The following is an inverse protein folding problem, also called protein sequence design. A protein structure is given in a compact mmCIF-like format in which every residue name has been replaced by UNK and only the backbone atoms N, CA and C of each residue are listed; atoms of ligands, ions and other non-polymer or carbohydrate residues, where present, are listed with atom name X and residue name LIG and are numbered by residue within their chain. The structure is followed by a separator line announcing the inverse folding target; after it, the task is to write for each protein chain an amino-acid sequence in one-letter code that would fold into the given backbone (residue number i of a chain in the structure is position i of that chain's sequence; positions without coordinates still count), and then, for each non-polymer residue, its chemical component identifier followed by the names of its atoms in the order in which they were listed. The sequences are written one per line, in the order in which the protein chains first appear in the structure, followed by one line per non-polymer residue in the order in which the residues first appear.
data_IF_083927803203
#
_entry.id   IF_083927803203
#
_cell.length_a   1.000
_cell.length_b   1.000
_cell.length_c   1.000
_cell.angle_alpha   90.00
_cell.angle_beta   90.00
_cell.angle_gamma   90.00
#
_symmetry.space_group_name_H-M   'P 1'
#
loop_
_entity.id
_entity.type
_entity.pdbx_description
1 polymer ?
#
# COMPACT_ATOMS: atom_id res chain seq x y z
N UNK A 1 -4.74 7.08 37.86
CA UNK A 1 -3.86 6.61 36.69
C UNK A 1 -2.91 5.66 37.12
N UNK A 2 -2.45 4.55 36.47
CA UNK A 2 -0.79 3.56 36.56
C UNK A 2 -0.08 4.35 35.87
N UNK A 3 1.10 4.97 36.69
CA UNK A 3 1.99 5.25 36.16
C UNK A 3 2.64 4.72 34.72
N UNK A 4 2.51 3.39 34.56
CA UNK A 4 3.01 2.65 33.62
C UNK A 4 2.33 2.48 32.37
N UNK A 5 1.17 2.88 32.37
CA UNK A 5 0.41 3.06 31.11
C UNK A 5 0.27 3.89 30.07
N UNK A 6 0.99 4.08 29.02
CA UNK A 6 0.54 4.52 27.91
C UNK A 6 -0.90 4.86 27.56
N UNK A 7 -1.44 6.36 26.83
CA UNK A 7 -2.71 6.44 26.79
C UNK A 7 -2.60 7.13 25.42
N UNK A 8 -3.03 7.31 24.04
CA UNK A 8 -3.72 8.03 22.96
C UNK A 8 -4.66 8.82 23.27
N UNK A 9 -4.26 10.21 23.33
CA UNK A 9 -5.18 10.75 23.45
C UNK A 9 -5.86 12.14 22.35
N UNK A 10 -7.14 12.23 22.15
CA UNK A 10 -7.51 13.19 21.25
C UNK A 10 -8.97 13.91 22.05
N UNK A 11 -8.53 15.47 21.35
CA UNK A 11 -9.64 16.54 21.95
C UNK A 11 -11.65 15.81 21.11
N UNK A 12 -12.21 15.96 21.60
CA UNK A 12 -13.45 15.68 20.66
C UNK A 12 -14.17 17.69 20.51
N UNK A 13 -14.82 17.59 19.07
CA UNK A 13 -15.31 19.02 19.02
C UNK A 13 -15.97 19.63 19.48
N UNK A 14 -16.46 18.86 21.21
CA UNK A 14 -16.99 19.50 21.91
C UNK A 14 -15.91 19.83 23.16
N UNK A 15 -14.09 19.90 22.80
CA UNK A 15 -13.41 20.19 23.85
C UNK A 15 -12.96 18.60 25.43
N UNK A 16 -14.07 18.01 25.28
CA UNK A 16 -13.84 16.83 25.89
C UNK A 16 -12.40 16.11 25.71
N UNK A 17 -11.20 15.25 26.40
CA UNK A 17 -10.56 15.08 26.35
C UNK A 17 -11.13 13.70 25.90
N UNK A 18 -10.70 12.41 24.97
CA UNK A 18 -10.98 11.11 24.78
C UNK A 18 -9.29 10.31 25.83
N UNK A 19 -9.16 9.24 26.22
CA UNK A 19 -8.07 8.70 26.57
C UNK A 19 -8.67 7.20 26.04
N UNK A 20 -7.09 6.47 25.21
CA UNK A 20 -7.73 5.01 24.75
C UNK A 20 -6.22 4.89 25.10
N UNK A 21 -5.78 3.72 26.22
CA UNK A 21 -4.60 2.97 26.76
C UNK A 21 -4.67 2.52 25.60
N UNK A 22 -3.00 2.45 25.09
CA UNK A 22 -1.95 1.74 24.05
C UNK A 22 -1.65 0.71 24.83
N UNK A 23 -2.09 -0.78 23.99
CA UNK A 23 -1.41 -1.90 24.24
C UNK A 23 -0.32 -2.31 24.46
N UNK A 24 0.41 -2.67 25.21
CA UNK A 24 1.50 -3.14 25.58
C UNK A 24 2.21 -3.70 23.76
N UNK A 25 3.30 -3.50 24.04
CA UNK A 25 4.31 -3.86 22.81
C UNK A 25 3.85 -2.85 21.57
N UNK A 26 2.89 -2.26 21.04
CA UNK A 26 2.26 -1.64 20.11
C UNK A 26 3.27 -0.71 19.09
N UNK A 27 4.09 -0.13 20.27
CA UNK A 27 5.41 0.65 19.29
C UNK A 27 6.15 -0.11 18.99
N UNK A 28 6.70 -1.47 19.48
CA UNK A 28 7.48 -1.78 19.32
C UNK A 28 7.21 -2.74 17.72
N UNK A 29 5.81 -3.14 17.82
CA UNK A 29 4.86 -4.04 16.81
C UNK A 29 5.23 -2.98 15.38
N UNK A 30 4.84 -1.68 15.80
CA UNK A 30 5.10 -0.77 14.46
C UNK A 30 6.39 -0.16 14.27
N UNK A 31 7.25 -0.15 14.92
CA UNK A 31 8.64 0.28 14.84
C UNK A 31 9.58 -0.98 14.13
N UNK A 32 9.05 -2.20 14.03
CA UNK A 32 9.32 -3.21 13.48
C UNK A 32 10.64 -3.38 12.83
N UNK A 33 10.85 -2.52 11.49
CA UNK A 33 11.23 -2.22 10.20
C UNK A 33 11.93 -0.87 10.24
N UNK A 34 13.37 -0.97 9.91
CA UNK A 34 14.08 0.25 9.76
C UNK A 34 13.81 0.63 8.20
N UNK A 35 12.48 1.25 8.08
CA UNK A 35 12.36 1.77 6.90
C UNK A 35 11.48 3.00 7.01
N UNK A 36 11.72 4.05 5.46
CA UNK A 36 10.54 5.49 6.37
C UNK A 36 8.97 4.90 6.23
N UNK A 37 8.43 5.73 6.90
CA UNK A 37 6.74 5.30 6.69
C UNK A 37 6.43 6.22 6.06
N UNK A 38 5.21 5.50 4.82
CA UNK A 38 4.33 6.67 4.69
C UNK A 38 3.11 6.24 4.62
N UNK A 39 2.80 5.94 5.73
CA UNK A 39 1.26 5.27 6.19
C UNK A 39 2.01 5.34 8.21
N UNK A 40 0.95 6.32 8.85
CA UNK A 40 0.98 5.85 10.34
C UNK A 40 -0.28 5.79 10.92
N UNK A 41 -1.04 4.65 11.29
CA UNK A 41 -2.36 4.66 11.73
C UNK A 41 -2.42 4.53 12.92
N UNK A 42 -3.06 5.02 13.82
CA UNK A 42 -2.94 5.17 15.51
C UNK A 42 -4.42 4.71 15.57
N UNK A 43 -4.86 4.38 16.71
CA UNK A 43 -5.88 3.69 17.27
C UNK A 43 -7.42 4.14 16.19
N UNK A 44 -7.23 3.81 14.77
CA UNK A 44 -8.16 4.01 13.99
C UNK A 44 -9.67 2.95 14.39
N UNK A 45 -10.43 3.90 14.64
CA UNK A 45 -12.07 2.64 14.81
C UNK A 45 -12.80 3.35 13.91
N UNK A 46 -13.68 2.18 13.02
CA UNK A 46 -14.84 2.37 12.47
C UNK A 46 -16.03 2.04 12.74
N UNK A 47 -16.93 2.55 12.98
CA UNK A 47 -18.17 2.33 13.51
C UNK A 47 -19.30 2.76 12.59
N UNK A 48 -19.88 1.87 11.62
CA UNK A 48 -21.55 1.85 10.73
C UNK A 48 -22.17 1.57 12.04
N UNK A 49 -23.40 3.32 11.34
CA UNK A 49 -24.85 3.29 11.99
C UNK A 49 -24.71 3.71 13.27
N UNK A 50 -25.92 3.81 14.30
CA UNK A 50 -25.50 4.85 15.10
C UNK A 50 -27.02 4.07 16.10
N UNK A 51 -26.21 4.78 17.30
CA UNK A 51 -27.29 4.17 18.63
C UNK A 51 -27.13 2.47 18.98
N UNK A 52 -28.26 2.31 18.98
CA UNK A 52 -28.33 0.62 19.77
C UNK A 52 -28.14 -0.56 18.02
N UNK A 53 -28.22 -0.11 16.88
CA UNK A 53 -28.07 -0.41 15.95
C UNK A 53 -26.26 -0.38 15.32
N UNK A 54 -25.24 0.60 16.15
CA UNK A 54 -24.04 0.90 15.65
C UNK A 54 -23.50 -0.62 15.53
N UNK A 55 -22.65 -0.68 14.56
CA UNK A 55 -21.88 -1.89 14.46
C UNK A 55 -20.19 -1.61 14.47
N UNK A 56 -19.02 -1.79 15.45
CA UNK A 56 -18.04 -1.54 15.25
C UNK A 56 -17.29 -2.55 14.39
N UNK A 57 -17.04 -1.81 13.10
CA UNK A 57 -16.13 -2.53 11.95
C UNK A 57 -14.55 -2.52 11.98
N UNK A 58 -14.13 -1.39 12.91
CA UNK A 58 -12.77 -1.65 13.39
C UNK A 58 -12.88 -1.16 14.68
N UNK A 59 -11.30 -1.77 15.41
CA UNK A 59 -11.22 -1.64 16.82
C UNK A 59 -10.09 -1.46 16.93
N UNK A 60 -9.54 -0.27 17.58
CA UNK A 60 -7.94 0.24 17.88
C UNK A 60 -6.83 -0.81 16.65
N UNK A 61 -7.22 -0.11 15.40
CA UNK A 61 -6.43 -0.42 14.45
C UNK A 61 -5.06 0.44 14.44
N UNK A 62 -3.67 -0.31 14.34
CA UNK A 62 -2.87 0.09 14.67
C UNK A 62 -1.92 -0.39 13.42
N UNK A 63 -1.40 0.26 12.67
CA UNK A 63 -0.42 0.03 11.45
C UNK A 63 0.65 1.06 11.47
N UNK A 64 1.82 0.69 10.93
CA UNK A 64 2.43 1.55 9.86
C UNK A 64 2.68 0.85 8.17
N UNK A 65 2.48 1.11 7.06
CA UNK A 65 3.47 1.22 6.20
C UNK A 65 4.29 1.84 5.68
N UNK A 66 5.26 1.27 5.09
CA UNK A 66 6.75 1.64 4.53
C UNK A 66 6.81 2.14 3.58
N UNK A 67 7.71 2.81 2.95
CA UNK A 67 7.75 2.79 1.37
C UNK A 67 8.58 2.28 0.49
N UNK A 68 7.64 1.68 -0.43
CA UNK A 68 8.06 0.78 -1.04
C UNK A 68 8.01 -0.67 -1.12
N UNK A 69 7.43 -0.73 0.11
CA UNK A 69 6.80 -2.38 0.49
C UNK A 69 5.43 -2.79 0.00
N UNK A 70 5.41 -3.76 -0.55
CA UNK A 70 3.97 -4.28 -0.76
C UNK A 70 3.28 -4.75 0.86
N UNK A 71 2.30 -4.44 1.61
CA UNK A 71 1.44 -5.29 2.67
C UNK A 71 0.34 -5.55 2.61
N UNK A 72 0.31 -6.95 2.47
CA UNK A 72 -0.62 -7.85 2.49
C UNK A 72 -1.55 -8.15 4.07
N UNK A 73 -2.90 -7.41 3.60
CA UNK A 73 -3.91 -7.18 4.54
C UNK A 73 -4.84 -8.45 4.43
N UNK A 74 -4.74 -9.47 5.45
CA UNK A 74 -5.74 -10.92 5.12
C UNK A 74 -6.51 -11.64 6.31
N UNK A 75 -7.59 -11.51 5.90
CA UNK A 75 -8.16 -12.27 6.54
C UNK A 75 -9.56 -12.92 5.91
N UNK A 76 -10.72 -13.44 6.42
CA UNK A 76 -12.02 -13.88 6.03
C UNK A 76 -12.51 -13.18 5.38
N UNK A 77 -13.85 -12.94 4.81
CA UNK A 77 -14.75 -12.08 4.64
C UNK A 77 -15.47 -11.57 5.47
N UNK A 78 -15.49 -10.18 5.52
CA UNK A 78 -16.09 -9.67 6.97
C UNK A 78 -15.48 -9.19 8.24
N UNK A 79 -13.64 -9.45 7.43
CA UNK A 79 -13.59 -9.28 8.66
C UNK A 79 -12.84 -7.93 9.08
N UNK A 80 -13.78 -6.95 8.06
CA UNK A 80 -13.17 -5.28 7.68
C UNK A 80 -11.95 -4.96 7.17
N UNK A 81 -11.44 -5.96 6.59
CA UNK A 81 -9.94 -5.19 5.60
C UNK A 81 -10.29 -3.78 4.78
N UNK A 82 -11.47 -4.17 3.65
CA UNK A 82 -12.20 -3.45 2.93
C UNK A 82 -12.49 -1.92 3.60
N UNK A 83 -13.53 -2.51 4.69
CA UNK A 83 -13.34 -1.40 5.64
C UNK A 83 -11.89 -0.23 6.15
N UNK A 84 -10.93 -0.72 6.48
CA UNK A 84 -9.61 -0.19 6.80
C UNK A 84 -9.00 0.36 5.35
N UNK A 85 -9.11 -0.40 4.26
CA UNK A 85 -8.52 0.32 3.22
C UNK A 85 -9.85 1.68 3.02
N UNK A 86 -10.83 1.55 2.80
CA UNK A 86 -11.63 2.65 2.48
C UNK A 86 -11.77 4.00 3.47
N UNK A 87 -11.29 3.32 4.76
CA UNK A 87 -11.21 4.71 5.86
C UNK A 87 -9.46 5.31 5.30
N UNK A 88 -8.41 4.62 5.44
CA UNK A 88 -7.45 4.91 5.11
C UNK A 88 -7.23 6.32 3.57
N UNK A 89 -8.40 5.64 2.38
CA UNK A 89 -8.08 7.34 1.82
C UNK A 89 -9.29 7.66 1.52
N UNK A 90 -10.13 8.11 2.79
CA UNK A 90 -11.13 8.95 3.40
C UNK A 90 -12.39 8.30 2.34
N UNK A 91 -13.00 7.30 2.21
CA UNK A 91 -13.90 7.01 1.61
C UNK A 91 -15.09 6.58 2.37
N UNK A 92 -14.38 6.35 3.75
CA UNK A 92 -15.30 6.03 5.17
C UNK A 92 -14.81 6.69 5.97
N UNK A 93 -15.74 7.80 6.61
CA UNK A 93 -15.34 8.20 7.94
C UNK A 93 -14.50 7.16 8.88
N UNK A 94 -13.65 7.72 9.94
CA UNK A 94 -13.23 6.97 11.32
C UNK A 94 -13.62 7.54 12.04
N UNK A 95 -14.26 7.06 13.48
CA UNK A 95 -14.88 7.76 14.68
C UNK A 95 -13.73 7.80 15.54
N UNK A 96 -12.63 7.22 15.43
CA UNK A 96 -11.56 7.34 16.93
C UNK A 96 -10.06 7.42 16.41
N UNK A 97 -9.22 7.81 16.26
CA UNK A 97 -8.19 7.76 16.27
C UNK A 97 -7.16 8.56 14.87
N UNK A 98 -6.44 8.64 14.80
CA UNK A 98 -5.68 9.28 13.35
C UNK A 98 -4.81 8.42 12.02
N UNK A 99 -5.02 9.50 10.88
CA UNK A 99 -4.54 8.56 10.03
C UNK A 99 -3.86 9.49 9.08
N UNK A 100 -2.54 9.23 9.18
CA UNK A 100 -1.01 9.94 8.77
C UNK A 100 -0.48 9.35 7.42
N UNK A 101 -0.64 9.91 6.45
CA UNK A 101 -0.32 9.57 5.06
C UNK A 101 0.88 10.65 4.64
N UNK A 102 2.28 10.22 4.71
CA UNK A 102 3.57 11.12 4.46
C UNK A 102 3.19 12.23 6.00
N UNK A 103 3.11 14.11 5.54
CA UNK A 103 3.06 15.05 6.38
C UNK A 103 1.64 15.02 6.47
N UNK A 104 1.01 14.72 5.77
CA UNK A 104 -0.73 15.18 5.91
C UNK A 104 -1.51 14.31 7.07
N UNK A 105 -2.35 15.10 7.99
CA UNK A 105 -3.47 14.11 8.51
C UNK A 105 -4.69 14.19 7.75
N UNK A 106 -5.28 13.13 7.29
CA UNK A 106 -6.17 12.94 6.69
C UNK A 106 -7.59 12.94 7.88
N UNK A 107 -8.62 14.10 7.39
CA UNK A 107 -9.59 14.31 8.34
C UNK A 107 -10.13 12.87 8.65
N UNK A 108 -10.96 13.29 9.63
CA UNK A 108 -11.91 12.16 10.13
C UNK A 108 -12.98 12.04 8.98
N UNK A 109 -13.51 12.60 8.37
CA UNK A 109 -14.45 12.31 7.67
C UNK A 109 -14.16 13.63 6.14
N UNK A 110 -13.35 12.54 5.10
CA UNK A 110 -13.21 13.91 4.05
C UNK A 110 -14.39 14.81 3.19
N UNK A 111 -15.64 13.91 3.33
CA UNK A 111 -16.83 14.33 2.66
C UNK A 111 -17.15 15.42 3.22
N UNK A 112 -16.76 15.90 4.27
CA UNK A 112 -16.96 17.51 5.15
C UNK A 112 -15.77 18.48 5.26
N UNK A 113 -14.85 17.92 4.29
CA UNK A 113 -14.07 19.36 4.07
C UNK A 113 -14.52 19.81 3.33
N UNK A 114 -14.61 21.64 3.54
CA UNK A 114 -14.72 22.52 3.05
C UNK A 114 -13.71 22.88 1.50
N UNK A 115 -14.02 22.33 0.54
CA UNK A 115 -13.08 22.30 -0.43
C UNK A 115 -12.72 23.92 -0.78
N UNK A 116 -13.13 24.89 -0.53
CA UNK A 116 -12.97 26.08 -1.13
C UNK A 116 -11.74 27.06 0.12
N UNK A 117 -11.64 26.58 1.09
CA UNK A 117 -10.42 26.97 1.90
C UNK A 117 -8.93 26.27 1.31
N UNK A 118 -8.58 27.33 1.41
CA UNK A 118 -6.59 26.45 0.88
C UNK A 118 -6.28 25.22 1.68
N UNK A 119 -6.64 25.26 2.89
CA UNK A 119 -6.09 23.75 3.32
C UNK A 119 -7.27 22.65 3.30
N UNK A 120 -8.53 22.90 2.80
CA UNK A 120 -9.45 21.48 2.45
C UNK A 120 -8.80 21.58 1.25
N UNK A 121 -8.62 22.29 -0.21
CA UNK A 121 -8.05 22.05 -1.49
C UNK A 121 -7.21 21.02 -1.78
N UNK A 122 -6.08 21.94 -0.33
CA UNK A 122 -4.65 20.81 -0.41
C UNK A 122 -4.79 19.37 -0.20
N UNK A 123 -5.67 19.43 0.95
CA UNK A 123 -5.96 18.13 1.06
C UNK A 123 -6.50 17.19 0.28
N UNK A 124 -7.70 17.64 -0.34
CA UNK A 124 -8.21 17.38 -0.87
C UNK A 124 -7.21 16.88 -2.45
N UNK A 125 -6.83 17.40 -3.11
CA UNK A 125 -5.86 17.31 -4.20
C UNK A 125 -4.40 16.34 -3.79
N UNK A 126 -4.18 16.63 -2.45
CA UNK A 126 -3.00 15.81 -1.93
C UNK A 126 -4.33 14.16 -1.94
N UNK A 127 -4.83 13.91 -1.38
CA UNK A 127 -5.32 12.34 -1.33
C UNK A 127 -5.63 12.12 -3.09
N UNK A 128 -6.40 12.74 -4.04
CA UNK A 128 -6.45 12.46 -5.63
C UNK A 128 -5.18 11.90 -6.20
N UNK A 129 -4.29 12.99 -5.83
CA UNK A 129 -2.77 12.68 -6.45
C UNK A 129 -1.98 11.41 -5.93
N UNK A 130 -2.17 11.35 -4.61
CA UNK A 130 -1.23 10.77 -3.95
C UNK A 130 -1.48 9.45 -3.38
N UNK A 131 -2.76 8.62 -3.39
CA UNK A 131 -3.13 8.16 -2.94
C UNK A 131 -4.07 6.94 -4.09
N UNK A 132 -4.55 6.35 -3.87
CA UNK A 132 -4.94 5.71 -5.17
C UNK A 132 -5.47 4.05 -4.65
N UNK A 133 -7.04 3.62 -5.33
CA UNK A 133 -7.43 2.31 -5.06
C UNK A 133 -7.92 1.33 -5.90
N UNK A 134 -7.54 0.18 -6.24
CA UNK A 134 -8.29 -0.73 -7.15
C UNK A 134 -9.59 -1.29 -6.16
N UNK A 135 -10.54 -1.42 -6.47
CA UNK A 135 -12.10 -2.03 -6.18
C UNK A 135 -11.65 -3.34 -6.54
N UNK A 136 -12.86 -3.88 -5.26
CA UNK A 136 -13.05 -5.46 -5.69
C UNK A 136 -13.78 -5.88 -7.40
N UNK A 137 -14.51 -5.09 -7.56
CA UNK A 137 -15.39 -5.69 -9.01
C UNK A 137 -14.59 -4.21 -10.09
N UNK A 138 -14.49 -4.89 -10.79
CA UNK A 138 -13.58 -4.02 -11.68
C UNK A 138 -14.68 -3.92 -12.81
N UNK A 139 -15.45 -4.25 -12.84
CA UNK A 139 -17.02 -4.08 -13.65
C UNK A 139 -17.76 -2.93 -13.42
N UNK A 140 -18.05 -3.00 -11.75
CA UNK A 140 -18.82 -2.05 -11.00
C UNK A 140 -18.23 -0.69 -10.90
N UNK A 141 -16.93 -0.43 -11.45
CA UNK A 141 -15.79 0.59 -10.99
C UNK A 141 -15.28 1.38 -12.32
N UNK A 142 -15.97 0.51 -13.36
CA UNK A 142 -15.67 1.61 -14.62
C UNK A 142 -16.70 1.99 -15.04
N UNK A 143 -16.75 3.26 -16.23
CA UNK A 143 -17.98 3.73 -16.45
C UNK A 143 -18.29 2.97 -17.88
N UNK A 144 -19.45 2.16 -17.54
CA UNK A 144 -19.83 1.54 -18.79
C UNK A 144 -19.79 2.26 -20.15
N UNK A 145 -20.31 3.53 -19.91
CA UNK A 145 -20.44 4.58 -21.15
C UNK A 145 -19.25 5.60 -21.70
N UNK A 146 -18.21 4.94 -21.30
CA UNK A 146 -16.66 5.82 -21.58
C UNK A 146 -15.97 4.91 -22.33
N UNK A 147 -15.28 5.04 -23.05
CA UNK A 147 -14.12 4.54 -23.82
C UNK A 147 -12.83 4.34 -22.78
N UNK A 148 -12.03 3.14 -22.98
CA UNK A 148 -10.95 3.05 -22.35
C UNK A 148 -9.87 4.09 -22.11
N UNK A 149 -9.44 4.91 -23.30
CA UNK A 149 -9.00 6.58 -23.48
C UNK A 149 -9.69 7.10 -22.14
N UNK A 150 -11.21 7.53 -22.24
CA UNK A 150 -11.35 8.22 -21.71
C UNK A 150 -11.15 7.60 -19.82
N UNK A 151 -11.91 6.53 -19.95
CA UNK A 151 -11.21 6.13 -18.63
C UNK A 151 -9.88 6.04 -17.72
N UNK A 152 -8.78 5.76 -18.38
CA UNK A 152 -7.68 5.14 -18.31
C UNK A 152 -7.39 7.27 -17.68
N UNK A 153 -7.98 7.69 -18.62
CA UNK A 153 -7.13 9.78 -18.54
C UNK A 153 -8.05 10.70 -18.14
N UNK A 154 -8.51 9.90 -17.17
CA UNK A 154 -9.50 10.73 -16.24
C UNK A 154 -9.24 11.42 -15.10
N UNK A 155 -7.96 10.89 -14.68
CA UNK A 155 -7.57 11.51 -13.37
C UNK A 155 -6.69 12.63 -13.91
N UNK A 156 -5.58 12.32 -15.13
CA UNK A 156 -4.91 13.58 -15.76
C UNK A 156 -5.94 14.45 -16.36
N UNK A 157 -6.86 14.56 -16.99
CA UNK A 157 -7.59 15.25 -17.22
C UNK A 157 -8.36 16.31 -16.16
N UNK A 158 -8.88 15.78 -15.37
CA UNK A 158 -9.04 16.28 -14.02
C UNK A 158 -8.64 16.84 -13.03
N UNK A 159 -7.10 16.67 -13.07
CA UNK A 159 -5.87 17.05 -11.90
C UNK A 159 -4.68 18.45 -13.25
N UNK A 160 -5.23 17.57 -14.27
CA UNK A 160 -4.08 18.55 -15.37
C UNK A 160 -2.66 18.93 -15.18
N UNK A 161 -1.93 17.57 -14.77
CA UNK A 161 -0.35 17.56 -14.35
C UNK A 161 0.02 16.91 -15.38
N UNK A 162 -0.59 16.13 -16.35
CA UNK A 162 0.22 15.13 -17.31
C UNK A 162 1.41 15.41 -17.43
N UNK A 163 1.67 16.68 -18.25
CA UNK A 163 3.29 17.26 -18.58
C UNK A 163 3.88 16.83 -17.68
N UNK A 164 3.92 17.13 -16.07
CA UNK A 164 4.54 17.19 -14.88
C UNK A 164 4.62 15.98 -14.67
N UNK A 165 3.79 14.84 -15.30
CA UNK A 165 3.96 13.14 -14.54
C UNK A 165 4.72 12.60 -15.42
N UNK A 166 4.91 13.21 -16.65
CA UNK A 166 5.77 12.73 -18.29
C UNK A 166 6.75 13.02 -17.68
N UNK A 167 7.36 13.70 -17.41
CA UNK A 167 8.85 14.90 -17.26
C UNK A 167 9.25 13.87 -15.87
N UNK A 168 8.47 13.75 -14.92
CA UNK A 168 8.75 13.29 -13.94
C UNK A 168 9.25 11.78 -14.18
N UNK A 169 8.31 11.24 -14.60
CA UNK A 169 9.15 9.53 -15.44
C UNK A 169 10.20 9.67 -16.02
N UNK A 170 10.14 10.62 -16.99
CA UNK A 170 11.36 10.95 -17.72
C UNK A 170 12.65 10.96 -16.56
N UNK A 171 13.07 11.57 -15.58
CA UNK A 171 13.60 12.12 -15.07
C UNK A 171 14.39 10.94 -13.78
N UNK A 172 13.20 9.80 -13.90
CA UNK A 172 13.29 8.83 -13.00
C UNK A 172 14.29 7.72 -14.10
N UNK A 173 13.74 7.69 -15.25
CA UNK A 173 14.45 6.77 -15.90
C UNK A 173 16.08 7.22 -15.97
N UNK A 174 15.92 8.38 -16.59
CA UNK A 174 17.62 8.90 -16.48
C UNK A 174 18.22 8.68 -15.41
N UNK A 175 17.51 9.14 -14.21
CA UNK A 175 18.19 8.42 -12.75
C UNK A 175 19.03 7.05 -13.02
N UNK A 176 17.54 6.03 -13.20
CA UNK A 176 17.86 4.71 -13.12
C UNK A 176 19.27 4.42 -13.93
N UNK A 177 18.90 5.09 -14.84
CA UNK A 177 20.41 4.48 -16.03
C UNK A 177 21.71 5.02 -15.84
N UNK A 178 21.57 6.57 -14.84
CA UNK A 178 22.80 6.93 -14.56
C UNK A 178 23.29 6.32 -13.60
N UNK A 179 22.49 5.74 -12.13
CA UNK A 179 22.96 4.86 -11.65
C UNK A 179 22.98 3.74 -12.13
N UNK A 180 22.53 2.98 -12.91
CA UNK A 180 23.44 1.44 -13.31
C UNK A 180 24.58 1.75 -13.67
N UNK A 181 25.41 2.91 -14.34
CA UNK A 181 26.76 2.92 -14.37
C UNK A 181 27.45 3.63 -13.40
N UNK A 182 27.10 4.02 -12.25
CA UNK A 182 27.98 4.62 -10.88
C UNK A 182 27.78 3.19 -9.96
N UNK A 183 28.47 2.58 -9.73
CA UNK A 183 28.45 1.42 -8.46
C UNK A 183 28.31 2.36 -7.13
N UNK A 184 27.56 1.94 -6.39
CA UNK A 184 27.42 2.11 -4.56
C UNK A 184 28.76 2.27 -4.04
N UNK A 185 29.44 1.35 -4.10
CA UNK A 185 30.44 1.36 -3.18
C UNK A 185 31.83 2.36 -3.30
N UNK A 186 31.79 2.96 -4.58
CA UNK A 186 32.77 3.55 -5.19
C UNK A 186 32.33 4.97 -4.70
N UNK A 187 30.78 5.36 -4.99
CA UNK A 187 30.23 6.74 -4.95
C UNK A 187 29.70 7.14 -4.32
N UNK A 188 29.16 6.24 -2.83
CA UNK A 188 27.98 7.18 -1.77
C UNK A 188 26.76 8.28 -1.64
N UNK A 189 28.26 9.29 -2.01
CA UNK A 189 27.34 10.70 -1.76
C UNK A 189 26.75 11.20 -2.44
N UNK A 190 26.28 10.10 -3.72
CA UNK A 190 25.57 9.84 -4.65
C UNK A 190 24.03 9.19 -4.79
N UNK A 191 24.58 8.89 -3.70
CA UNK A 191 22.92 7.60 -3.37
C UNK A 191 21.88 7.90 -1.96
N UNK A 192 22.76 8.67 -0.99
CA UNK A 192 22.16 9.36 0.14
C UNK A 192 21.50 10.74 0.34
N UNK A 193 22.38 11.69 0.17
CA UNK A 193 22.13 13.24 0.12
C UNK A 193 21.69 13.84 -1.10
N UNK A 194 21.67 13.32 -2.09
CA UNK A 194 20.71 13.55 -3.60
C UNK A 194 19.29 13.10 -3.44
N UNK A 195 19.18 11.44 -3.30
CA UNK A 195 17.51 11.42 -2.61
C UNK A 195 17.09 11.97 -1.95
N UNK A 196 17.36 12.58 -1.14
CA UNK A 196 17.04 13.77 -0.17
C UNK A 196 16.20 14.90 -0.49
N UNK A 197 17.30 15.29 -1.20
CA UNK A 197 16.98 16.76 -2.06
C UNK A 197 15.95 16.62 -2.93
N UNK A 198 16.23 15.69 -3.98
CA UNK A 198 15.37 15.34 -4.96
C UNK A 198 13.87 15.23 -4.68
N UNK A 199 13.40 14.94 -3.26
CA UNK A 199 12.20 14.32 -3.49
C UNK A 199 11.37 15.33 -2.36
N UNK A 200 12.69 16.46 -1.78
CA UNK A 200 12.04 17.60 -1.14
C UNK A 200 12.07 18.83 -2.30
N UNK A 201 12.20 18.70 -3.60
CA UNK A 201 12.27 19.66 -4.74
C UNK A 201 11.44 19.24 -5.90
N UNK A 202 10.34 17.81 -5.52
CA UNK A 202 9.08 17.52 -6.02
C UNK A 202 7.93 18.54 -5.92
N UNK A 203 7.93 19.41 -5.42
CA UNK A 203 6.73 20.63 -4.38
C UNK A 203 6.86 21.67 -5.90
N UNK A 204 8.11 21.36 -7.00
CA UNK A 204 7.72 22.42 -7.69
C UNK A 204 8.25 21.92 -8.68
N UNK A 205 7.56 21.65 -9.87
CA UNK A 205 8.73 21.41 -11.59
C UNK A 205 10.18 21.99 -11.84
N UNK A 206 10.34 23.55 -11.63
CA UNK A 206 11.12 23.80 -11.80
C UNK A 206 12.43 23.60 -10.86
N UNK A 207 11.97 23.51 -9.67
CA UNK A 207 13.44 23.51 -8.72
C UNK A 207 13.52 21.63 -8.82
N UNK A 208 12.67 21.10 -9.20
CA UNK A 208 13.30 19.89 -9.66
C UNK A 208 14.34 19.99 -10.90
N UNK A 209 13.78 20.23 -11.55
CA UNK A 209 14.68 19.87 -12.77
C UNK A 209 15.91 20.82 -12.69
N UNK A 210 16.42 21.87 -11.53
CA UNK A 210 17.56 22.42 -11.77
C UNK A 210 18.01 21.60 -10.63
N UNK A 211 17.95 20.53 -9.50
CA UNK A 211 18.56 20.12 -8.81
C UNK A 211 19.07 19.09 -9.45
N UNK A 212 18.06 18.39 -10.70
CA UNK A 212 18.72 17.28 -11.11
C UNK A 212 19.50 17.56 -12.26
N UNK A 213 19.10 18.63 -13.29
CA UNK A 213 19.82 18.48 -14.15
C UNK A 213 21.26 19.85 -14.19
N UNK A 214 20.77 20.89 -13.42
CA UNK A 214 22.00 21.49 -13.17
C UNK A 214 22.72 21.15 -12.01
N UNK A 215 22.35 21.13 -10.79
CA UNK A 215 23.51 20.80 -9.57
C UNK A 215 23.87 19.41 -9.36
N UNK A 216 22.83 18.33 -10.11
CA UNK A 216 23.91 16.53 -10.04
C UNK A 216 24.77 17.03 -11.56
N UNK A 217 24.44 17.67 -12.75
CA UNK A 217 25.14 17.62 -13.32
C UNK A 217 26.58 18.32 -12.89
N UNK A 218 27.20 19.27 -12.70
CA UNK A 218 27.77 19.34 -11.74
C UNK A 218 28.94 18.76 -11.12
N UNK A 219 28.63 17.43 -10.03
CA UNK A 219 29.01 16.81 -9.42
C UNK A 219 28.82 15.59 -10.35
N UNK A 220 28.59 15.04 -11.64
CA UNK A 220 28.92 13.91 -12.41
C UNK A 220 30.03 14.27 -13.29
N UNK A 221 30.28 16.11 -13.57
CA UNK A 221 31.48 15.99 -14.61
C UNK A 221 32.81 16.21 -13.64
N UNK A 222 32.43 16.77 -12.20
CA UNK A 222 33.58 16.68 -11.53
C UNK A 222 34.42 14.88 -11.18
N UNK A 223 33.88 13.80 -11.69
CA UNK A 223 34.09 12.60 -11.46
C UNK A 223 35.24 12.39 -12.71
N UNK A 224 35.37 12.95 -13.82
CA UNK A 224 36.03 12.83 -14.83
C UNK A 224 35.60 11.49 -15.82
N UNK A 225 34.43 11.28 -15.73
CA UNK A 225 34.19 10.06 -16.77
C UNK A 225 33.41 10.48 -17.85
N UNK A 226 34.00 10.34 -19.00
CA UNK A 226 33.44 11.14 -20.10
C UNK A 226 32.42 10.43 -20.66
N UNK A 227 32.14 9.08 -20.42
CA UNK A 227 30.86 7.83 -20.83
C UNK A 227 29.80 8.45 -19.85
N UNK A 228 30.17 9.00 -18.69
CA UNK A 228 28.92 9.00 -17.99
C UNK A 228 28.72 10.72 -18.55
N UNK A 229 29.45 11.37 -18.83
CA UNK A 229 29.39 12.85 -19.17
C UNK A 229 28.42 12.76 -20.51
N UNK A 230 28.83 12.20 -21.60
CA UNK A 230 27.76 12.20 -22.80
C UNK A 230 26.59 11.57 -22.32
N UNK A 231 26.48 10.80 -21.90
CA UNK A 231 25.28 9.91 -21.61
C UNK A 231 24.32 10.78 -20.85
N UNK A 232 24.84 11.74 -20.11
CA UNK A 232 24.04 12.74 -18.88
C UNK A 232 23.29 14.03 -19.83
N UNK A 233 24.67 14.25 -20.94
CA UNK A 233 23.98 15.71 -21.85
C UNK A 233 22.96 15.18 -22.96
N UNK A 234 23.24 13.47 -23.19
CA UNK A 234 22.36 13.19 -24.28
C UNK A 234 21.09 13.26 -23.39
N UNK A 235 20.73 12.53 -22.23
CA UNK A 235 19.92 12.85 -21.07
C UNK A 235 18.69 14.29 -21.10
N UNK A 236 19.63 15.28 -20.69
CA UNK A 236 19.42 16.52 -21.03
C UNK A 236 19.00 17.14 -22.24
N UNK A 237 19.46 16.66 -22.95
CA UNK A 237 19.01 17.01 -24.37
C UNK A 237 17.50 16.40 -24.55
N UNK A 238 17.51 15.33 -24.38
CA UNK A 238 16.34 14.56 -24.26
C UNK A 238 15.53 15.15 -23.52
N UNK A 239 15.48 14.77 -22.21
CA UNK A 239 14.60 16.01 -21.51
C UNK A 239 14.01 17.42 -21.72
N UNK A 240 14.82 18.07 -22.63
CA UNK A 240 14.43 19.57 -23.00
C UNK A 240 13.54 19.63 -24.40
N UNK A 241 13.83 18.55 -24.96
CA UNK A 241 13.01 18.03 -25.90
C UNK A 241 11.53 17.60 -25.47
N UNK A 242 11.47 16.74 -24.41
CA UNK A 242 9.81 16.36 -23.71
C UNK A 242 9.39 17.52 -22.99
N UNK A 243 9.80 18.66 -22.79
CA UNK A 243 9.81 19.47 -22.15
C UNK A 243 8.90 20.78 -23.65
N UNK A 244 9.06 20.62 -24.58
CA UNK A 244 8.44 21.03 -25.61
C UNK A 244 6.79 20.49 -26.22
N UNK A 245 6.90 19.06 -25.45
CA UNK A 245 5.69 18.78 -25.74
C UNK A 245 4.67 19.14 -25.14
N UNK A 246 2.88 19.48 -25.55
CA UNK A 246 1.89 20.00 -25.42
C UNK A 246 1.52 18.99 -23.59
N UNK A 247 0.12 19.74 -23.37
CA UNK A 247 -0.01 18.61 -22.22
C UNK A 247 -1.40 17.03 -22.38
N UNK A 248 -1.76 17.27 -23.60
CA UNK A 248 -2.47 16.56 -24.93
C UNK A 248 -1.87 15.55 -25.14
N UNK A 249 -0.26 15.69 -25.81
CA UNK A 249 0.70 14.87 -26.51
C UNK A 249 1.22 14.37 -24.91
N UNK A 250 1.27 14.50 -23.62
CA UNK A 250 1.87 13.87 -22.55
C UNK A 250 1.02 12.82 -21.80
N UNK A 251 -0.32 13.60 -22.09
CA UNK A 251 -1.37 12.64 -21.52
C UNK A 251 -1.42 11.39 -22.50
N UNK A 252 -1.39 11.42 -24.04
CA UNK A 252 -0.92 10.40 -24.81
C UNK A 252 -0.59 9.48 -24.30
N UNK A 253 1.12 9.82 -24.29
CA UNK A 253 1.88 9.41 -23.93
C UNK A 253 1.70 8.25 -23.04
N UNK A 254 1.98 8.65 -21.68
CA UNK A 254 1.45 8.21 -20.47
C UNK A 254 0.33 7.42 -20.72
N UNK A 255 -0.90 7.36 -21.21
CA UNK A 255 -1.75 6.45 -21.65
C UNK A 255 -1.26 5.19 -22.37
N UNK A 256 0.13 5.72 -23.17
CA UNK A 256 0.19 4.54 -23.97
C UNK A 256 1.58 3.92 -23.68
N UNK A 257 1.96 4.14 -22.46
CA UNK A 257 3.18 3.49 -21.78
C UNK A 257 2.60 2.77 -20.99
N UNK A 258 1.25 3.18 -19.93
CA UNK A 258 0.76 2.14 -18.98
C UNK A 258 0.01 1.09 -19.42
N UNK A 259 -0.56 1.42 -20.85
CA UNK A 259 -0.87 0.41 -21.35
C UNK A 259 -0.24 -0.93 -21.43
N UNK A 260 0.85 -0.34 -21.96
CA UNK A 260 1.98 -1.63 -22.21
C UNK A 260 2.79 -2.43 -20.79
N UNK A 261 2.56 -1.91 -20.35
CA UNK A 261 3.35 -1.41 -18.40
C UNK A 261 1.72 -2.81 -18.10
N UNK A 262 0.53 -3.41 -18.29
CA UNK A 262 -0.06 -4.06 -18.33
C UNK A 262 -0.77 -4.82 -19.38
N UNK A 263 0.45 -5.37 -20.72
CA UNK A 263 0.16 -6.03 -21.58
C UNK A 263 -0.99 -5.90 -22.03
N UNK A 264 -1.28 -4.41 -22.52
CA UNK A 264 -2.50 -4.39 -23.60
C UNK A 264 -2.12 -3.46 -24.39
N UNK A 265 -2.45 -3.57 -25.56
CA UNK A 265 -2.36 -2.91 -26.82
C UNK A 265 -2.81 -1.66 -27.08
N UNK A 266 -2.92 -0.37 -28.23
CA UNK A 266 -3.42 0.62 -28.49
C UNK A 266 -4.86 0.25 -28.64
N UNK A 267 -5.05 -0.69 -29.59
CA UNK A 267 -6.35 -0.92 -30.31
C UNK A 267 -7.79 -1.10 -29.05
N UNK A 268 -7.02 -1.44 -27.95
CA UNK A 268 -8.31 -0.85 -26.54
C UNK A 268 -9.04 0.19 -26.38
N UNK A 269 -8.09 1.22 -26.90
CA UNK A 269 -8.73 2.70 -26.80
C UNK A 269 -10.22 3.22 -27.10
N UNK A 270 -10.11 2.92 -27.65
CA UNK A 270 -11.67 3.11 -28.36
C UNK A 270 -12.80 2.82 -28.33
N UNK A 271 -12.76 1.02 -27.32
CA UNK A 271 -13.38 0.37 -26.86
C UNK A 271 -14.21 0.85 -25.40
N UNK A 272 -15.24 0.33 -25.29
CA UNK A 272 -15.64 0.02 -23.82
C UNK A 272 -15.52 -0.96 -23.00
N UNK A 273 -15.57 -0.87 -22.25
CA UNK A 273 -15.14 -1.66 -20.68
C UNK A 273 -15.76 -2.99 -20.89
N UNK A 274 -16.93 -2.90 -21.61
CA UNK A 274 -18.14 -4.43 -21.30
C UNK A 274 -17.74 -5.34 -22.71
N UNK A 275 -16.89 -4.64 -23.63
CA UNK A 275 -16.23 -5.46 -25.19
C UNK A 275 -14.99 -6.21 -24.54
N UNK A 276 -14.59 -5.97 -23.08
CA UNK A 276 -13.66 -6.72 -22.45
C UNK A 276 -13.63 -8.12 -21.41
N UNK A 277 -13.05 -9.48 -21.33
CA UNK A 277 -13.18 -9.82 -20.03
C UNK A 277 -12.36 -9.52 -18.93
N UNK A 278 -13.11 -9.90 -17.63
CA UNK A 278 -13.45 -9.50 -16.41
C UNK A 278 -11.20 -9.62 -16.27
N UNK A 279 -10.72 -10.02 -16.57
CA UNK A 279 -9.02 -10.30 -16.36
C UNK A 279 -8.70 -8.58 -16.95
N UNK A 280 -8.92 -8.21 -18.52
CA UNK A 280 -8.84 -7.52 -19.15
C UNK A 280 -9.38 -6.16 -18.46
N UNK A 281 -10.62 -6.34 -17.75
CA UNK A 281 -11.21 -4.87 -17.10
C UNK A 281 -10.57 -4.49 -15.72
N UNK A 282 -9.59 -5.52 -14.91
CA UNK A 282 -8.93 -5.35 -14.28
C UNK A 282 -7.93 -4.74 -14.61
N UNK A 283 -7.13 -4.97 -15.60
CA UNK A 283 -5.77 -4.17 -15.96
C UNK A 283 -6.17 -2.94 -16.67
N UNK A 284 -7.21 -2.46 -17.26
CA UNK A 284 -8.12 -1.22 -17.15
C UNK A 284 -8.09 -0.42 -15.82
N UNK A 285 -8.64 -1.22 -15.60
CA UNK A 285 -8.78 -0.48 -13.63
C UNK A 285 -7.15 -0.29 -12.86
N UNK A 286 -6.17 -1.05 -13.01
CA UNK A 286 -4.82 -1.02 -12.80
C UNK A 286 -4.49 0.45 -13.53
N UNK A 287 -4.12 0.40 -14.53
CA UNK A 287 -4.15 2.01 -15.44
C UNK A 287 -5.04 3.02 -14.99
N UNK A 288 -5.66 2.83 -14.87
CA UNK A 288 -6.57 4.39 -13.93
C UNK A 288 -6.01 4.69 -13.06
N UNK A 289 -5.90 3.62 -11.96
CA UNK A 289 -5.31 3.96 -10.44
C UNK A 289 -3.92 4.47 -10.85
N UNK A 290 -2.91 4.23 -11.59
CA UNK A 290 -1.69 3.83 -11.25
C UNK A 290 -1.37 5.11 -12.47
N UNK A 291 -1.98 5.69 -13.43
CA UNK A 291 -1.42 6.44 -14.17
C UNK A 291 -1.17 7.60 -13.63
N UNK A 292 -1.90 8.94 -12.29
CA UNK A 292 -1.36 9.27 -11.50
C UNK A 292 0.25 9.44 -10.77
N UNK A 293 0.21 8.00 -11.04
CA UNK A 293 1.68 7.72 -9.93
C UNK A 293 1.45 8.00 -8.74
N UNK A 294 0.43 7.34 -7.98
CA UNK A 294 0.51 7.01 -6.38
C UNK A 294 1.70 7.19 -5.71
N UNK A 295 1.75 7.64 -4.31
CA UNK A 295 2.92 6.92 -3.48
C UNK A 295 2.33 5.90 -3.11
N UNK A 296 0.98 5.89 -2.99
CA UNK A 296 -0.06 4.76 -2.11
C UNK A 296 -1.21 4.35 -2.86
N UNK A 297 -0.48 2.92 -3.14
CA UNK A 297 -1.93 2.08 -3.33
C UNK A 297 -2.69 0.97 -3.10
N UNK A 298 -4.08 1.08 -2.71
CA UNK A 298 -4.88 0.45 -2.08
C UNK A 298 -5.30 -0.53 -3.19
N UNK A 299 -5.00 -2.15 -3.34
CA UNK A 299 -5.70 -2.90 -4.02
C UNK A 299 -6.65 -3.91 -2.73
N UNK A 300 -7.75 -3.54 -3.31
CA UNK A 300 -8.51 -4.26 -2.24
C UNK A 300 -9.61 -5.35 -3.13
N UNK A 301 -8.71 -6.74 -3.07
CA UNK A 301 -9.20 -7.72 -3.52
C UNK A 301 -9.33 -7.70 -5.17
N UNK A 302 -8.22 -7.69 -5.50
CA UNK A 302 -7.96 -7.10 -6.89
C UNK A 302 -7.30 -8.51 -7.68
N UNK A 303 -7.67 -9.72 -7.48
CA UNK A 303 -7.80 -11.05 -8.10
C UNK A 303 -8.74 -11.66 -7.64
N UNK A 304 -10.15 -11.64 -7.06
CA UNK A 304 -11.00 -12.23 -5.93
C UNK A 304 -11.93 -12.84 -7.25
N UNK A 305 -11.93 -12.16 -8.24
CA UNK A 305 -13.01 -12.52 -9.28
C UNK A 305 -12.44 -13.03 -10.29
N UNK A 306 -11.50 -13.57 -10.35
CA UNK A 306 -10.28 -13.81 -11.66
C UNK A 306 -10.19 -15.32 -11.02
N UNK A 307 -10.00 -16.21 -12.71
CA UNK A 307 -9.38 -17.37 -12.89
C UNK A 307 -7.82 -17.06 -11.92
N UNK A 308 -7.61 -18.79 -11.65
CA UNK A 308 -6.29 -18.91 -11.33
C UNK A 308 -5.11 -18.49 -12.17
N UNK A 309 -5.23 -18.83 -13.54
CA UNK A 309 -4.37 -18.47 -14.36
C UNK A 309 -4.09 -16.78 -14.71
N UNK A 310 -5.12 -15.96 -14.28
CA UNK A 310 -5.50 -14.47 -14.54
C UNK A 310 -4.76 -13.67 -13.58
N UNK A 311 -4.90 -14.41 -11.79
CA UNK A 311 -4.54 -13.86 -10.97
C UNK A 311 -3.14 -13.84 -10.97
N UNK A 312 -2.40 -14.81 -11.40
CA UNK A 312 -1.02 -14.89 -11.54
C UNK A 312 -0.41 -14.13 -12.37
N UNK A 313 -1.53 -13.54 -13.57
CA UNK A 313 -0.64 -12.50 -14.30
C UNK A 313 -0.76 -11.19 -13.54
N UNK A 314 -1.63 -11.14 -13.15
CA UNK A 314 -2.12 -9.37 -12.54
C UNK A 314 -1.06 -9.21 -11.07
N UNK A 315 -0.52 -10.79 -10.70
CA UNK A 315 0.26 -10.58 -9.23
C UNK A 315 1.49 -10.03 -10.32
N UNK A 316 1.80 -10.72 -11.26
CA UNK A 316 3.22 -10.37 -11.98
C UNK A 316 3.48 -8.86 -12.34
N UNK A 317 2.14 -8.16 -12.78
CA UNK A 317 1.51 -7.05 -13.13
C UNK A 317 2.19 -6.18 -11.89
N UNK A 318 1.56 -6.09 -11.01
CA UNK A 318 1.87 -5.22 -9.77
C UNK A 318 3.49 -5.66 -9.34
N UNK A 319 4.41 -6.93 -9.38
CA UNK A 319 5.30 -6.44 -9.27
C UNK A 319 5.78 -5.63 -10.45
N UNK A 320 6.09 -5.40 -11.41
CA UNK A 320 6.46 -4.85 -11.91
C UNK A 320 6.31 -3.48 -12.15
N UNK A 321 4.73 -3.39 -11.50
CA UNK A 321 4.63 -2.08 -11.45
C UNK A 321 5.15 -1.27 -10.01
N UNK A 322 5.44 -2.03 -9.13
CA UNK A 322 5.72 -1.99 -7.48
C UNK A 322 7.53 -1.53 -8.55
N UNK A 323 8.32 -2.58 -8.96
CA UNK A 323 9.38 -1.96 -9.39
C UNK A 323 9.57 -0.52 -10.27
N UNK A 324 8.95 -0.61 -10.99
CA UNK A 324 8.77 0.73 -12.22
C UNK A 324 8.48 2.08 -11.52
N UNK A 325 7.71 2.20 -10.73
CA UNK A 325 6.88 3.31 -10.00
C UNK A 325 7.30 3.50 -8.91
N UNK A 326 8.44 2.59 -8.09
CA UNK A 326 8.58 2.80 -6.74
C UNK A 326 7.14 2.35 -5.75
N UNK A 327 6.36 1.58 -6.19
CA UNK A 327 4.98 1.83 -5.18
C UNK A 327 4.82 1.25 -3.85
N UNK A 328 4.23 1.81 -2.91
CA UNK A 328 4.07 1.34 -1.75
C UNK A 328 2.59 0.93 -1.85
N UNK A 329 2.42 -1.13 -1.87
CA UNK A 329 0.92 -1.04 -2.00
C UNK A 329 0.32 -1.76 -0.74
N UNK A 330 -0.71 -1.58 -0.19
CA UNK A 330 -1.57 -1.97 0.53
C UNK A 330 -2.31 -3.28 0.02
N UNK A 331 -2.15 -4.24 0.00
CA UNK A 331 -2.68 -5.47 -0.54
C UNK A 331 -3.96 -6.65 0.18
N UNK A 332 -5.35 -6.09 0.00
CA UNK A 332 -6.09 -6.62 0.92
C UNK A 332 -6.55 -7.84 -0.41
N UNK A 333 -6.54 -9.20 0.45
CA UNK A 333 -6.78 -10.15 0.11
C UNK A 333 -7.49 -11.00 1.30
N UNK A 334 -7.98 -12.20 0.83
CA UNK A 334 -8.73 -13.32 1.70
C UNK A 334 -7.62 -14.36 1.56
N UNK A 335 -7.23 -14.96 0.62
CA UNK A 335 -6.20 -16.02 0.58
C UNK A 335 -4.92 -15.71 0.94
N UNK A 336 -3.87 -16.49 1.92
CA UNK A 336 -2.74 -16.21 2.54
C UNK A 336 -1.72 -16.53 1.38
N UNK A 337 -1.96 -17.45 0.07
CA UNK A 337 -0.69 -18.02 -0.45
C UNK A 337 -0.90 -16.83 -1.58
N UNK A 338 -1.83 -16.22 -2.48
CA UNK A 338 -1.53 -15.09 -3.59
C UNK A 338 -1.07 -13.86 -2.91
N UNK A 339 -1.48 -13.91 -1.69
CA UNK A 339 -0.48 -12.84 -0.78
C UNK A 339 0.93 -13.04 -0.54
N UNK A 340 1.00 -13.96 -0.23
CA UNK A 340 2.91 -14.85 -0.20
C UNK A 340 3.57 -14.50 -1.43
N UNK A 341 3.17 -14.37 -2.77
CA UNK A 341 3.50 -14.22 -3.91
C UNK A 341 4.19 -12.77 -4.45
N UNK A 342 3.63 -11.41 -3.70
CA UNK A 342 3.55 -10.52 -4.08
C UNK A 342 4.13 -9.38 -2.64
N UNK A 343 3.51 -9.98 -1.56
CA UNK A 343 3.85 -9.06 -0.04
C UNK A 343 5.65 -9.19 0.18
N UNK A 344 6.06 -8.15 1.01
CA UNK A 344 7.02 -8.00 2.00
C UNK A 344 6.83 -8.09 3.27
N UNK A 345 5.04 -8.06 3.47
CA UNK A 345 4.88 -8.33 4.63
C UNK A 345 3.58 -8.43 4.64
N UNK A 346 3.03 -9.36 6.11
CA UNK A 346 1.28 -9.70 6.12
C UNK A 346 0.99 -9.22 7.35
N UNK A 347 -0.18 -8.39 7.39
CA UNK A 347 -0.73 -8.34 8.93
C UNK A 347 -2.13 -9.02 8.80
N UNK A 348 -2.35 -10.05 9.31
CA UNK A 348 -3.84 -10.38 9.69
C UNK A 348 -4.33 -10.21 10.46
N UNK A 349 -5.96 -9.94 9.98
CA UNK A 349 -6.59 -9.21 11.00
C UNK A 349 -8.03 -10.55 10.93
N UNK A 350 -8.67 -10.73 11.98
CA UNK A 350 -9.92 -10.93 12.33
C UNK A 350 -11.00 -10.34 13.02
N UNK A 351 -12.63 -9.56 12.95
CA UNK A 351 -13.62 -9.18 13.18
C UNK A 351 -12.95 -7.74 13.63
N UNK A 352 -12.20 -6.88 13.06
CA UNK A 352 -11.79 -5.65 13.54
C UNK A 352 -10.79 -5.05 14.06
N UNK A 353 -10.03 -6.51 14.08
CA UNK A 353 -8.40 -6.38 14.91
C UNK A 353 -7.58 -7.49 14.73
N UNK A 354 -5.85 -6.43 14.40
CA UNK A 354 -5.56 -7.29 13.88
C UNK A 354 -4.64 -8.29 14.83
N UNK A 355 -4.47 -9.15 14.54
CA UNK A 355 -3.89 -10.76 15.42
C UNK A 355 -2.28 -11.10 14.88
N UNK A 356 -2.19 -11.14 13.87
CA UNK A 356 -0.59 -11.48 13.84
C UNK A 356 -0.31 -10.29 12.87
N UNK A 357 1.00 -9.69 12.73
CA UNK A 357 2.01 -9.20 11.61
C UNK A 357 3.25 -9.34 11.82
N UNK A 358 3.90 -9.69 10.78
CA UNK A 358 5.21 -9.60 10.33
C UNK A 358 5.80 -10.01 8.87
N UNK A 359 6.52 -10.22 8.68
CA UNK A 359 7.15 -10.49 7.37
C UNK A 359 6.71 -11.81 6.42
N UNK A 360 6.46 -11.73 4.98
CA UNK A 360 5.72 -12.68 4.94
C UNK A 360 6.30 -13.99 4.71
N UNK A 361 7.58 -14.01 4.81
CA UNK A 361 8.28 -15.84 5.22
C UNK A 361 8.25 -15.74 6.80
N UNK A 362 8.28 -15.12 7.49
CA UNK A 362 8.07 -15.71 8.76
C UNK A 362 6.48 -16.13 8.95
N UNK A 363 5.10 -15.54 8.48
CA UNK A 363 3.92 -15.78 9.16
C UNK A 363 3.81 -17.10 8.38
N UNK A 364 4.46 -17.20 7.11
CA UNK A 364 3.70 -18.05 6.35
C UNK A 364 4.18 -19.56 6.69
N UNK A 365 5.99 -19.49 6.94
CA UNK A 365 6.79 -20.29 7.31
C UNK A 365 6.46 -21.21 9.38
N UNK A 366 6.39 -19.91 10.19
CA UNK A 366 5.86 -20.29 11.69
C UNK A 366 4.72 -19.01 12.24
N UNK A 367 3.47 -19.53 11.60
CA UNK A 367 1.91 -19.59 11.69
C UNK A 367 1.99 -19.24 13.53
N UNK A 368 1.95 -18.49 13.77
CA UNK A 368 1.83 -18.06 15.42
C UNK A 368 0.16 -17.97 15.84
N UNK A 369 -0.43 -17.23 15.62
CA UNK A 369 -1.88 -17.24 15.89
C UNK A 369 -2.60 -18.45 15.69
N UNK A 370 -3.95 -19.32 16.33
CA UNK A 370 -4.27 -20.05 15.66
C UNK A 370 -5.32 -19.66 14.59
N UNK A 371 -5.53 -18.03 14.63
CA UNK A 371 -6.36 -17.86 13.02
C UNK A 371 -5.34 -17.81 12.31
N UNK A 372 -4.17 -17.74 11.97
CA UNK A 372 -3.22 -17.53 11.15
C UNK A 372 -2.97 -18.98 10.29
N UNK A 373 -2.91 -19.68 11.21
CA UNK A 373 -3.20 -21.22 11.07
C UNK A 373 -4.08 -21.89 10.38
N UNK A 374 -5.09 -21.36 10.97
CA UNK A 374 -6.85 -21.77 10.12
C UNK A 374 -6.80 -20.78 8.54
N UNK A 375 -6.68 -20.04 8.56
CA UNK A 375 -5.94 -19.62 7.49
C UNK A 375 -5.42 -19.95 6.20
N UNK A 376 -4.30 -20.88 6.60
CA UNK A 376 -3.32 -21.22 6.03
C UNK A 376 -4.20 -23.28 5.73
N UNK A 377 -4.65 -23.27 6.82
CA UNK A 377 -5.05 -24.54 6.37
C UNK A 377 -6.28 -24.93 5.53
N UNK A 378 -7.13 -24.25 5.17
CA UNK A 378 -7.87 -23.37 4.55
C UNK A 378 -7.84 -23.93 3.19
N UNK A 379 -6.70 -23.34 2.46
CA UNK A 379 -6.16 -23.40 1.38
C UNK A 379 -6.03 -24.55 1.23
N UNK A 380 -6.13 -25.50 -0.32
CA UNK A 380 -5.89 -26.87 -0.71
C UNK A 380 -4.72 -27.00 -1.38
N UNK A 381 -3.76 -27.62 -0.45
CA UNK A 381 -2.28 -27.57 -0.91
C UNK A 381 -2.11 -28.85 -1.90
N UNK A 382 -1.50 -29.23 -3.09
CA UNK A 382 -0.99 -30.36 -4.23
C UNK A 382 -0.30 -31.44 -2.98
N UNK A 383 0.38 -31.19 -2.45
CA UNK A 383 1.04 -31.91 -1.18
C UNK A 383 0.29 -32.27 0.12
N UNK A 384 -1.13 -31.84 0.08
CA UNK A 384 -1.74 -32.20 1.53
C UNK A 384 -2.60 -33.51 0.99
N UNK A 385 -1.87 -34.65 2.16
CA UNK A 385 -2.91 -36.19 1.86
C UNK A 385 -4.15 -36.16 2.17
N UNK A 386 -4.52 -36.66 0.84
CA UNK A 386 -5.74 -37.12 1.02
C UNK A 386 -6.37 -37.81 2.12
N UNK A 387 -7.46 -36.66 2.84
CA UNK A 387 -8.16 -37.52 3.75
C UNK A 387 -8.38 -36.15 4.81
N UNK A 388 -7.71 -35.00 4.98
CA UNK A 388 -7.84 -33.42 6.02
C UNK A 388 -8.39 -32.82 5.24
N UNK A 389 -9.90 -32.62 4.58
CA UNK A 389 -10.46 -31.17 3.87
C UNK A 389 -10.88 -30.51 5.06
N UNK A 390 -10.68 -30.56 6.63
CA UNK A 390 -11.27 -30.21 7.25
C UNK A 390 -10.18 -29.26 7.81
N UNK A 391 -9.68 -28.43 7.72
CA UNK A 391 -8.70 -27.53 8.54
C UNK A 391 -9.34 -27.12 9.70
N UNK A 392 -8.42 -27.06 10.55
CA UNK A 392 -8.89 -26.55 12.12
C UNK A 392 -9.71 -24.97 11.94
N UNK A 393 -10.99 -25.59 12.37
CA UNK A 393 -12.18 -24.04 12.17
C UNK A 393 -11.37 -23.26 13.38
N UNK A 394 -10.95 -21.82 13.79
CA UNK A 394 -10.57 -21.14 14.23
C UNK A 394 -12.11 -20.95 15.02
N UNK A 395 -12.07 -21.34 16.55
CA UNK A 395 -12.89 -20.54 17.44
C UNK A 395 -12.17 -19.74 18.26
N UNK A 396 -12.96 -18.37 18.04
CA UNK A 396 -12.87 -16.93 18.91
C UNK A 396 -12.81 -17.55 20.79
N UNK A 397 -13.77 -18.22 20.80
CA UNK A 397 -13.89 -18.26 22.71
C UNK A 397 -12.46 -19.54 22.89
N UNK A 398 -11.52 -19.75 22.12
CA UNK A 398 -9.88 -20.18 22.95
C UNK A 398 -9.15 -19.47 23.46
N UNK A 399 -9.68 -18.22 23.50
CA UNK A 399 -9.65 -17.02 24.58
C UNK A 399 -10.15 -16.53 25.15
N UNK A 400 -9.40 -16.32 27.10
CA UNK A 400 -9.79 -15.92 28.11
C UNK A 400 -9.68 -14.47 28.17
N UNK A 401 -10.24 -13.77 27.53
CA UNK A 401 -10.11 -12.35 27.63
C UNK A 401 -10.87 -11.85 28.66
N UNK A 402 -10.38 -11.16 30.14
CA UNK A 402 -11.31 -10.47 30.75
C UNK A 402 -10.42 -9.08 31.25
N UNK A 403 -11.40 -8.43 31.56
CA UNK A 403 -10.50 -6.75 32.12
C UNK A 403 -9.41 -6.95 32.81
N UNK A 404 -8.64 -8.01 33.98
CA UNK A 404 -7.57 -7.87 34.00
C UNK A 404 -6.24 -8.54 32.77
N UNK A 405 -6.99 -9.55 31.84
CA UNK A 405 -6.20 -10.73 31.18
C UNK A 405 -6.50 -10.15 29.68
N UNK A 406 -5.95 -8.95 29.26
CA UNK A 406 -5.90 -8.47 28.48
C UNK A 406 -5.10 -8.70 26.96
N UNK A 407 -5.09 -8.95 25.96
CA UNK A 407 -3.75 -9.31 25.18
C UNK A 407 -2.87 -8.27 24.94
N UNK A 408 -1.45 -8.18 24.65
CA UNK A 408 -0.75 -7.72 24.21
C UNK A 408 0.34 -8.00 23.02
N UNK A 409 0.58 -7.18 22.64
CA UNK A 409 1.93 -7.45 21.42
C UNK A 409 2.54 -7.87 22.08
N UNK A 410 3.00 -9.35 21.20
CA UNK A 410 4.45 -10.13 21.80
C UNK A 410 5.23 -10.74 20.67
N UNK A 411 6.48 -10.19 20.95
CA UNK A 411 7.79 -10.03 19.87
C UNK A 411 8.00 -11.74 19.87
N UNK A 412 7.69 -12.45 18.64
CA UNK A 412 8.01 -13.93 18.73
C UNK A 412 9.57 -13.54 17.97
N UNK A 413 9.94 -12.51 17.12
CA UNK A 413 11.32 -11.94 15.97
C UNK A 413 11.28 -11.17 15.97
N UNK A 414 12.22 -10.28 15.28
CA UNK A 414 12.49 -8.76 14.82
C UNK A 414 11.27 -8.29 13.74
N UNK A 415 10.88 -8.93 13.06
CA UNK A 415 9.95 -8.22 12.28
C UNK A 415 8.47 -9.49 12.35
N UNK A 416 8.40 -10.14 13.81
CA UNK A 416 6.86 -11.07 13.76
C UNK A 416 6.62 -10.84 15.02
N UNK A 417 5.36 -10.38 15.11
CA UNK A 417 4.31 -9.98 16.32
C UNK A 417 3.57 -11.07 16.29
N UNK A 418 2.74 -10.93 17.22
CA UNK A 418 1.80 -11.90 17.95
C UNK A 418 0.79 -11.62 18.45
N UNK A 419 -0.62 -11.05 19.09
CA UNK A 419 -1.21 -10.55 19.45
C UNK A 419 -1.68 -11.69 20.22
N UNK A 420 -1.46 -12.15 21.57
CA UNK A 420 -2.02 -12.79 23.10
C UNK A 420 -1.31 -12.66 24.61
N UNK A 421 -1.98 -12.74 25.12
CA UNK A 421 -1.87 -12.57 26.61
C UNK A 421 -0.80 -13.42 27.22
N UNK A 422 -0.09 -13.29 28.24
CA UNK A 422 0.64 -13.74 28.73
C UNK A 422 0.60 -15.55 29.05
N UNK A 423 -0.16 -15.87 28.85
CA UNK A 423 -0.67 -17.43 28.98
C UNK A 423 -0.67 -18.34 27.66
N UNK A 424 -1.12 -17.52 27.04
CA UNK A 424 -1.40 -17.79 24.93
C UNK A 424 -0.11 -18.19 24.73
N UNK A 425 1.16 -16.97 24.74
CA UNK A 425 2.07 -16.81 24.10
C UNK A 425 2.87 -17.97 24.00
N UNK A 426 3.25 -18.46 25.19
CA UNK A 426 4.13 -20.10 25.42
C UNK A 426 3.30 -21.18 24.19
N UNK A 427 1.70 -21.20 24.64
CA UNK A 427 0.94 -22.18 23.53
C UNK A 427 1.33 -22.39 22.35
N UNK A 428 1.47 -20.73 21.87
CA UNK A 428 1.13 -20.24 20.11
C UNK A 428 2.58 -20.31 20.06
N UNK A 429 3.78 -20.18 20.58
CA UNK A 429 5.34 -20.48 20.31
C UNK A 429 5.05 -22.39 20.10
N UNK A 430 4.65 -23.24 21.36
CA UNK A 430 5.01 -24.69 20.70
C UNK A 430 3.58 -24.86 19.66
N UNK A 431 2.64 -24.13 19.11
CA UNK A 431 2.00 -24.90 18.39
C UNK A 431 2.48 -24.44 16.69
N UNK A 432 3.15 -23.33 16.82
CA UNK A 432 4.19 -22.83 15.77
C UNK A 432 5.21 -23.91 15.21
N UNK A 433 5.90 -24.55 15.85
CA UNK A 433 6.98 -25.79 16.19
C UNK A 433 5.93 -26.93 15.73
N UNK A 434 4.92 -26.82 16.47
CA UNK A 434 4.49 -28.22 15.95
C UNK A 434 3.99 -28.23 14.43
N UNK A 435 3.31 -26.75 13.75
CA UNK A 435 3.01 -26.74 12.74
C UNK A 435 3.96 -26.76 11.38
N UNK A 436 5.28 -26.21 11.81
CA UNK A 436 6.07 -26.21 11.17
C UNK A 436 6.89 -27.96 10.80
N UNK A 437 6.69 -28.76 11.84
CA UNK A 437 7.17 -30.42 11.54
C UNK A 437 6.02 -30.53 10.62
N UNK A 438 5.24 -30.32 10.23
CA UNK A 438 3.92 -31.10 9.69
C UNK A 438 4.05 -30.74 7.81
N UNK A 439 4.72 -29.53 7.57
CA UNK A 439 4.96 -28.90 6.38
C UNK A 439 6.99 -29.39 5.91
N UNK A 440 7.16 -30.20 6.86
CA UNK A 440 8.45 -30.63 6.56
C UNK A 440 8.55 -32.23 5.90
N UNK A 441 7.28 -32.95 6.46
CA UNK A 441 7.18 -34.41 6.21
C UNK A 441 5.86 -34.35 4.98
#
# INVERSE_FOLDING_TARGET
MDKTKKYYTEQTRFGKTIYREIRPGTEEMLNSVDKPTIIEIRNMDVTYGYGSKAFQALKDFNLNIYKGEVLGLVGESGSGKTTAGRAIIGLTPHSFGQIKILDKVVPKNLHKVWKWTKKGKDIVDFMVNKVQMIFQDPTNSLNPFKNVEYIISEGLTNTNNSKAIYLYNFDQQAKKLIYSHLSKDSHPQFFDKFEMDLEKSLTSNDLAFTTFYEDFYNQIISLNNSELTTLFNELKQERENANNITEKEAKKNLVLDILKSVGLDDSVLNRYPLEFSGGQQQRIGICRAIILQPQLLIADEPISALDVSIQAQVINIFKELKQKYNLTILFIAHDLRMVEYISDRIAVMNKGTLLEVGSTKEIIKNPHHPYTQSLLDAVPSIEAQRGSLVGKAYNPLVHDYDEDNQPKWQKISNNHFVLANDEEFPTFKESAKNYKSKIIK
#
